data_IF_039990021506
#
_entry.id   IF_039990021506
#
_cell.length_a   1.000
_cell.length_b   1.000
_cell.length_c   1.000
_cell.angle_alpha   90.00
_cell.angle_beta   90.00
_cell.angle_gamma   90.00
#
_symmetry.space_group_name_H-M   'P 1'
#
loop_
_entity.id
_entity.type
_entity.pdbx_description
1 polymer ?
#
# COMPACT_ATOMS: atom_id res chain seq x y z
N UNK A 1 -30.37 12.39 34.43
CA UNK A 1 -29.61 13.13 33.52
C UNK A 1 -29.84 12.80 31.91
N UNK A 2 -30.62 13.20 31.80
CA UNK A 2 -31.13 13.49 30.03
C UNK A 2 -30.00 13.56 29.10
N UNK A 3 -30.07 12.15 28.38
CA UNK A 3 -29.35 12.00 27.39
C UNK A 3 -29.27 13.29 25.89
N UNK A 4 -29.97 13.84 25.63
CA UNK A 4 -30.45 15.02 24.67
C UNK A 4 -29.40 16.08 24.96
N UNK A 5 -29.45 16.56 26.83
CA UNK A 5 -28.71 17.63 26.56
C UNK A 5 -27.16 17.10 26.39
N UNK A 6 -26.81 16.43 26.77
CA UNK A 6 -25.47 15.97 26.31
C UNK A 6 -25.04 16.04 24.68
N UNK A 7 -25.70 15.63 23.78
CA UNK A 7 -25.33 15.98 22.48
C UNK A 7 -25.35 17.44 22.19
N UNK A 8 -26.55 18.11 22.70
CA UNK A 8 -26.61 20.32 22.79
C UNK A 8 -24.87 20.32 22.64
N UNK A 9 -24.52 19.68 24.34
CA UNK A 9 -23.41 20.43 24.85
C UNK A 9 -21.94 19.78 23.95
N UNK A 10 -22.42 18.66 22.87
CA UNK A 10 -21.08 18.21 22.09
C UNK A 10 -21.41 19.16 21.00
N UNK A 11 -22.47 19.77 20.45
CA UNK A 11 -22.32 20.21 19.19
C UNK A 11 -22.79 19.40 18.19
N UNK A 12 -23.26 18.05 18.40
CA UNK A 12 -23.48 16.43 17.46
C UNK A 12 -24.99 17.49 16.94
N UNK A 13 -25.02 17.36 15.49
CA UNK A 13 -26.22 17.56 15.02
C UNK A 13 -26.91 15.99 14.87
N UNK A 14 -28.41 16.74 15.28
CA UNK A 14 -29.43 15.25 15.48
C UNK A 14 -29.68 15.17 13.62
N UNK A 15 -30.25 13.80 14.00
CA UNK A 15 -30.34 12.36 12.88
C UNK A 15 -31.30 13.37 11.66
N UNK A 16 -32.20 14.37 12.18
CA UNK A 16 -33.73 14.70 11.58
C UNK A 16 -32.81 16.17 10.96
N UNK A 17 -31.37 16.37 11.33
CA UNK A 17 -30.87 17.86 10.69
C UNK A 17 -29.85 17.59 9.49
N UNK A 18 -29.44 16.08 9.97
CA UNK A 18 -28.37 15.64 9.01
C UNK A 18 -29.61 14.79 7.72
N UNK A 19 -30.67 14.39 8.07
CA UNK A 19 -31.34 13.97 7.14
C UNK A 19 -32.11 15.37 6.14
N UNK A 20 -32.41 16.78 6.96
CA UNK A 20 -32.91 17.09 6.34
C UNK A 20 -31.55 17.90 5.44
N UNK A 21 -30.84 18.15 6.10
CA UNK A 21 -29.52 18.46 5.48
C UNK A 21 -29.05 17.45 3.99
N UNK A 22 -29.28 16.41 3.93
CA UNK A 22 -28.76 15.35 2.40
C UNK A 22 -30.09 15.33 1.68
N UNK A 23 -31.31 15.78 1.99
CA UNK A 23 -32.37 16.31 1.00
C UNK A 23 -32.12 17.51 0.57
N UNK A 24 -31.62 18.13 0.92
CA UNK A 24 -31.08 19.93 0.48
C UNK A 24 -30.31 19.78 -0.90
N UNK A 25 -29.64 18.64 -1.25
CA UNK A 25 -28.95 18.35 -1.83
C UNK A 25 -29.57 17.86 -3.44
N UNK A 26 -28.97 17.96 -4.55
CA UNK A 26 -29.93 17.29 -5.53
C UNK A 26 -29.57 15.72 -6.12
N UNK A 27 -30.80 15.42 -6.55
CA UNK A 27 -30.27 14.19 -6.59
C UNK A 27 -29.29 13.63 -7.23
N UNK A 28 -28.47 14.43 -8.47
CA UNK A 28 -27.55 14.10 -9.03
C UNK A 28 -26.14 13.81 -8.09
N UNK A 29 -25.94 15.14 -7.27
CA UNK A 29 -25.29 14.98 -6.10
C UNK A 29 -24.96 13.94 -5.45
N UNK A 30 -26.37 13.56 -4.61
CA UNK A 30 -25.98 12.43 -4.03
C UNK A 30 -25.64 11.61 -4.54
N UNK A 31 -26.30 11.33 -6.23
CA UNK A 31 -25.99 9.79 -6.63
C UNK A 31 -24.36 9.82 -7.16
N UNK A 32 -23.69 11.25 -7.55
CA UNK A 32 -22.31 11.37 -7.85
C UNK A 32 -21.68 10.98 -6.35
N UNK A 33 -21.85 11.58 -5.52
CA UNK A 33 -21.10 11.29 -4.14
C UNK A 33 -21.22 9.44 -3.86
N UNK A 34 -21.94 9.18 -3.87
CA UNK A 34 -22.00 7.57 -3.89
C UNK A 34 -21.51 7.07 -4.95
N UNK A 35 -21.17 7.43 -6.30
CA UNK A 35 -20.19 6.68 -6.97
C UNK A 35 -18.70 6.80 -6.85
N UNK A 36 -18.54 8.23 -6.64
CA UNK A 36 -17.11 8.52 -5.92
C UNK A 36 -16.82 7.43 -4.64
N UNK A 37 -17.72 7.59 -3.79
CA UNK A 37 -17.26 6.69 -2.59
C UNK A 37 -17.49 5.21 -3.09
N UNK A 38 -18.24 4.81 -3.71
CA UNK A 38 -17.74 3.40 -4.68
C UNK A 38 -17.04 3.11 -5.31
N UNK A 39 -16.37 4.24 -6.22
CA UNK A 39 -15.17 3.54 -6.78
C UNK A 39 -14.44 4.32 -5.90
N UNK A 40 -13.82 5.10 -5.32
CA UNK A 40 -12.54 4.90 -4.15
C UNK A 40 -12.47 3.86 -3.50
N UNK A 41 -13.53 3.05 -2.76
CA UNK A 41 -13.41 2.03 -1.95
C UNK A 41 -13.13 0.92 -2.61
N UNK A 42 -13.86 0.46 -4.01
CA UNK A 42 -13.26 -0.19 -5.01
C UNK A 42 -11.76 -0.36 -4.88
N UNK A 43 -11.15 1.29 -5.51
CA UNK A 43 -10.01 1.03 -5.70
C UNK A 43 -8.81 1.20 -4.60
N UNK A 44 -8.83 1.20 -3.42
CA UNK A 44 -8.45 0.95 -2.15
C UNK A 44 -8.22 -0.52 -2.10
N UNK A 45 -9.28 -1.27 -2.35
CA UNK A 45 -9.53 -2.24 -2.20
C UNK A 45 -8.88 -3.58 -2.69
N UNK A 46 -8.88 -2.85 -4.12
CA UNK A 46 -7.95 -3.92 -5.61
C UNK A 46 -6.94 -3.15 -6.13
N UNK A 47 -6.51 -1.92 -5.34
CA UNK A 47 -4.51 -1.38 -5.51
C UNK A 47 -4.09 -2.38 -5.07
N UNK A 48 -2.54 -2.47 -5.88
CA UNK A 48 -1.84 -3.15 -5.52
C UNK A 48 -1.12 -2.75 -4.11
N UNK A 49 -0.72 -4.00 -3.46
CA UNK A 49 -0.38 -3.85 -2.08
C UNK A 49 1.31 -3.21 -2.22
N UNK A 50 1.44 -2.13 -1.96
CA UNK A 50 2.90 -1.95 -1.64
C UNK A 50 4.02 -3.21 -0.54
N UNK A 51 4.72 -3.36 -1.89
CA UNK A 51 5.51 -4.33 -0.79
C UNK A 51 6.70 -4.05 0.14
N UNK A 52 6.68 -4.63 1.10
CA UNK A 52 7.38 -4.26 2.34
C UNK A 52 8.54 -4.56 2.20
N UNK A 53 9.39 -3.40 2.33
CA UNK A 53 10.87 -3.66 2.23
C UNK A 53 11.89 -4.32 3.21
N UNK A 54 12.53 -5.02 2.77
CA UNK A 54 13.38 -6.04 3.60
C UNK A 54 14.08 -5.58 4.81
N UNK A 55 14.05 -4.48 4.79
CA UNK A 55 15.04 -3.42 5.86
C UNK A 55 14.02 -2.01 5.58
N UNK A 56 14.25 -1.41 6.74
CA UNK A 56 14.11 0.19 6.93
C UNK A 56 14.91 0.73 5.83
N UNK A 57 14.22 1.40 5.12
CA UNK A 57 15.08 2.41 3.95
C UNK A 57 15.55 3.53 4.25
N UNK A 58 15.23 3.73 5.60
CA UNK A 58 16.28 4.93 5.96
C UNK A 58 17.78 4.49 7.17
N UNK A 59 17.74 3.28 6.77
CA UNK A 59 18.96 2.72 7.34
C UNK A 59 19.69 1.10 6.69
N UNK A 60 19.05 1.68 5.39
CA UNK A 60 19.72 0.27 4.48
C UNK A 60 21.35 -0.07 4.79
N UNK A 61 22.65 0.78 5.38
CA UNK A 61 23.73 0.13 5.39
C UNK A 61 23.90 0.68 7.25
N UNK A 62 24.47 -0.82 7.56
CA UNK A 62 24.55 -0.78 8.87
C UNK A 62 26.40 -0.81 9.09
N UNK A 63 26.92 0.27 10.05
CA UNK A 63 28.44 0.28 10.45
C UNK A 63 29.05 -1.38 10.89
N UNK A 64 30.20 -1.72 10.42
CA UNK A 64 30.59 -3.08 10.88
C UNK A 64 31.50 -2.68 12.04
N UNK A 65 31.17 -3.48 13.16
CA UNK A 65 32.00 -3.31 14.28
C UNK A 65 33.57 -3.85 13.99
N UNK A 66 34.18 -2.52 14.37
CA UNK A 66 36.16 -2.75 14.31
C UNK A 66 36.54 -2.78 12.56
N UNK A 67 35.03 -2.71 11.98
CA UNK A 67 35.51 -2.62 10.48
C UNK A 67 35.94 -0.40 10.41
N UNK A 68 37.52 -0.53 9.90
CA UNK A 68 37.70 0.85 9.09
C UNK A 68 36.56 1.77 8.22
N UNK A 69 35.15 2.36 8.48
CA UNK A 69 34.33 2.30 8.08
C UNK A 69 33.66 1.28 6.96
N UNK A 70 34.13 0.07 7.09
CA UNK A 70 32.78 -0.65 6.05
C UNK A 70 31.66 -0.81 6.90
N UNK A 71 30.86 -0.63 5.93
CA UNK A 71 28.79 -1.24 6.20
C UNK A 71 29.05 -2.26 5.54
N UNK A 72 27.44 -3.21 5.98
CA UNK A 72 27.13 -4.04 5.81
C UNK A 72 25.65 -3.87 5.46
N UNK A 73 24.65 -4.34 4.54
CA UNK A 73 23.26 -4.06 3.82
C UNK A 73 22.49 -4.66 5.15
N UNK A 74 21.20 -3.75 5.78
CA UNK A 74 20.66 -4.03 7.11
C UNK A 74 19.95 -5.35 6.81
N UNK A 75 19.76 -5.85 5.57
CA UNK A 75 19.00 -7.16 5.42
C UNK A 75 19.80 -8.26 5.67
N UNK A 76 20.94 -7.90 5.99
CA UNK A 76 21.89 -9.35 6.53
C UNK A 76 22.09 -9.28 8.02
N UNK A 77 21.45 -8.76 9.05
CA UNK A 77 21.42 -8.98 10.50
C UNK A 77 22.47 -9.66 10.93
N UNK A 78 23.51 -9.26 10.65
CA UNK A 78 24.75 -10.25 10.90
C UNK A 78 25.33 -11.25 10.27
N UNK A 79 24.20 -11.99 9.31
CA UNK A 79 24.72 -13.18 9.08
C UNK A 79 25.49 -13.24 8.03
N UNK A 80 26.30 -14.47 6.97
CA UNK A 80 26.53 -14.07 5.30
C UNK A 80 25.93 -13.41 4.73
N UNK A 81 26.66 -13.16 3.60
CA UNK A 81 26.85 -12.65 2.58
C UNK A 81 25.52 -13.61 1.73
N UNK A 82 24.31 -12.73 1.34
CA UNK A 82 23.07 -13.20 0.70
C UNK A 82 23.20 -13.96 -0.56
N UNK A 83 23.34 -15.54 -0.50
CA UNK A 83 23.35 -15.81 -1.83
C UNK A 83 22.03 -15.13 -2.76
N UNK A 84 20.59 -15.34 -2.21
CA UNK A 84 19.77 -15.57 -2.93
C UNK A 84 18.76 -14.78 -2.06
N UNK A 85 17.24 -14.34 -2.29
CA UNK A 85 16.46 -13.04 -1.30
C UNK A 85 15.52 -14.02 -1.32
N UNK A 86 15.06 -14.75 -2.48
CA UNK A 86 13.69 -16.30 -2.53
C UNK A 86 14.07 -17.25 -3.29
N UNK A 87 13.53 -18.50 -2.25
CA UNK A 87 14.00 -19.70 -2.31
C UNK A 87 13.86 -20.02 -3.83
N UNK A 88 12.34 -19.46 -4.27
CA UNK A 88 12.31 -19.90 -5.79
C UNK A 88 13.05 -19.47 -7.44
N UNK A 89 14.05 -18.74 -6.71
CA UNK A 89 14.69 -17.63 -7.84
C UNK A 89 15.87 -17.39 -7.22
N UNK A 90 16.94 -18.16 -7.69
CA UNK A 90 18.22 -18.18 -6.92
C UNK A 90 19.30 -17.76 -8.73
N UNK A 91 18.86 -18.17 -9.70
CA UNK A 91 19.17 -17.50 -10.96
C UNK A 91 18.28 -16.17 -11.63
N UNK A 92 19.04 -15.43 -12.23
CA UNK A 92 18.24 -13.97 -12.85
C UNK A 92 16.89 -14.50 -13.48
N UNK A 93 17.02 -15.78 -14.52
CA UNK A 93 16.49 -16.18 -15.11
C UNK A 93 15.26 -16.70 -13.91
N UNK A 94 14.85 -17.46 -13.11
CA UNK A 94 13.79 -17.77 -12.63
C UNK A 94 13.58 -16.44 -11.67
N UNK A 95 14.43 -15.06 -11.57
CA UNK A 95 13.94 -14.07 -10.87
C UNK A 95 12.77 -13.49 -12.01
N UNK A 96 13.39 -13.77 -13.46
CA UNK A 96 12.00 -12.77 -14.32
C UNK A 96 11.15 -13.61 -14.32
N UNK A 97 10.98 -15.08 -14.22
CA UNK A 97 9.62 -15.37 -14.84
C UNK A 97 9.09 -15.76 -12.94
N UNK A 98 9.87 -15.15 -11.93
CA UNK A 98 8.67 -15.20 -10.89
C UNK A 98 8.35 -13.83 -11.48
N UNK A 99 8.72 -12.80 -11.66
CA UNK A 99 8.37 -11.52 -11.48
C UNK A 99 7.07 -11.32 -12.89
N UNK A 100 6.93 -12.74 -13.53
CA UNK A 100 6.24 -13.21 -14.38
C UNK A 100 4.76 -13.61 -14.12
N UNK A 101 4.94 -14.30 -12.97
CA UNK A 101 3.98 -14.94 -12.21
C UNK A 101 3.46 -13.82 -11.37
N UNK A 102 3.73 -13.32 -10.91
CA UNK A 102 3.49 -12.28 -9.68
C UNK A 102 2.72 -11.02 -10.35
N UNK A 103 3.45 -10.27 -11.11
CA UNK A 103 3.29 -9.34 -12.08
C UNK A 103 1.71 -9.36 -12.70
N UNK A 104 0.95 -10.48 -12.99
CA UNK A 104 -0.12 -11.11 -13.32
C UNK A 104 -0.23 -10.40 -15.19
N UNK A 105 0.30 -9.40 -15.94
CA UNK A 105 -0.18 -8.59 -16.66
C UNK A 105 0.98 -7.62 -17.43
N UNK A 106 1.84 -6.81 -16.19
CA UNK A 106 2.99 -6.02 -16.30
C UNK A 106 3.95 -6.80 -16.99
N UNK A 107 4.38 -6.20 -18.06
CA UNK A 107 5.50 -6.35 -18.97
C UNK A 107 6.94 -5.81 -18.35
N UNK A 108 7.40 -7.05 -17.63
CA UNK A 108 8.87 -6.19 -16.48
C UNK A 108 10.06 -5.32 -17.68
N UNK A 109 10.29 -4.49 -17.05
CA UNK A 109 11.11 -3.45 -17.59
C UNK A 109 12.17 -3.99 -18.49
N UNK A 110 12.78 -5.51 -18.02
CA UNK A 110 13.45 -5.81 -18.64
C UNK A 110 13.45 -7.04 -19.68
N UNK A 111 11.82 -7.04 -20.02
CA UNK A 111 11.17 -8.37 -21.41
C UNK A 111 10.83 -6.91 -22.51
N UNK A 112 11.44 -7.61 -23.34
CA UNK A 112 11.03 -6.65 -24.87
C UNK A 112 10.07 -7.88 -25.43
N UNK A 113 9.61 -7.79 -25.51
CA UNK A 113 8.37 -9.24 -25.95
C UNK A 113 9.10 -9.47 -27.43
N UNK A 114 9.03 -10.32 -28.01
CA UNK A 114 9.41 -11.15 -29.05
C UNK A 114 8.37 -10.14 -30.06
N UNK A 115 9.29 -9.12 -31.28
CA UNK A 115 8.49 -9.23 -32.46
C UNK A 115 8.61 -10.08 -33.50
N UNK A 116 7.47 -10.49 -33.67
CA UNK A 116 7.04 -11.22 -34.89
C UNK A 116 6.27 -10.29 -35.80
#
# INVERSE_FOLDING_TARGET
>A
MQTPDLLKQLRIPELSEVRDYLRSFSTHTLVGMGALTAATAYWLATRPKALKPPCDLSMQSVELPGGELARRGAVLNGGALLSHYYEDAKTMYECFQRGLRESSTCPSLSVQPPSH
#
